data_IF_520896521382
#
_entry.id   IF_520896521382
#
_cell.length_a   1.000
_cell.length_b   1.000
_cell.length_c   1.000
_cell.angle_alpha   90.00
_cell.angle_beta   90.00
_cell.angle_gamma   90.00
#
_symmetry.space_group_name_H-M   'P 1'
#
loop_
_entity.id
_entity.type
_entity.pdbx_description
1 polymer ?
#
# COMPACT_ATOMS: atom_id res chain seq x y z
N UNK A 1 65.02 -20.87 30.87
CA UNK A 1 63.98 -21.47 29.65
C UNK A 1 62.61 -21.64 30.53
N UNK A 2 62.08 -20.11 29.44
CA UNK A 2 61.21 -19.95 28.13
C UNK A 2 60.08 -21.06 28.88
N UNK A 3 58.95 -20.73 28.82
CA UNK A 3 58.05 -19.31 28.57
C UNK A 3 56.64 -18.73 28.92
N UNK A 4 56.16 -18.16 28.60
CA UNK A 4 53.96 -17.76 28.38
C UNK A 4 53.75 -16.85 29.29
N UNK A 5 54.36 -15.60 28.69
CA UNK A 5 52.99 -14.41 28.68
C UNK A 5 51.88 -14.78 28.94
N UNK A 6 50.77 -14.68 29.85
CA UNK A 6 49.33 -14.16 29.52
C UNK A 6 48.25 -13.74 30.27
N UNK A 7 47.95 -12.67 30.60
CA UNK A 7 46.65 -12.45 31.49
C UNK A 7 47.10 -10.77 32.21
N UNK A 8 47.00 -9.65 31.03
CA UNK A 8 46.07 -8.40 31.20
C UNK A 8 45.70 -8.10 30.44
N UNK A 9 44.16 -8.78 30.10
CA UNK A 9 43.17 -7.76 28.95
C UNK A 9 42.04 -7.93 29.51
N UNK A 10 41.38 -7.98 30.05
CA UNK A 10 40.06 -8.61 30.11
C UNK A 10 39.28 -7.52 31.57
N UNK A 11 39.97 -6.38 32.16
CA UNK A 11 39.39 -5.59 33.40
C UNK A 11 39.38 -4.41 32.44
N UNK A 12 39.48 -4.01 31.08
CA UNK A 12 39.41 -2.66 30.35
C UNK A 12 38.12 -2.46 29.64
N UNK A 13 37.37 -3.33 29.27
CA UNK A 13 36.38 -3.90 28.36
C UNK A 13 35.21 -3.68 28.69
N UNK A 14 34.42 -3.82 30.02
CA UNK A 14 33.33 -3.80 30.63
C UNK A 14 33.08 -2.72 31.42
N UNK A 15 33.76 -1.36 31.58
CA UNK A 15 33.15 -0.46 31.77
C UNK A 15 32.89 0.55 30.34
N UNK A 16 33.11 0.77 29.11
CA UNK A 16 32.78 1.23 28.23
C UNK A 16 31.32 0.85 27.95
N UNK A 17 30.95 -0.38 27.75
CA UNK A 17 29.34 -0.82 27.40
C UNK A 17 28.28 -0.60 28.73
N UNK A 18 28.73 -0.55 29.60
CA UNK A 18 27.85 -0.02 31.30
C UNK A 18 27.80 1.46 31.04
N UNK A 19 28.51 2.47 30.10
CA UNK A 19 28.66 3.89 30.16
C UNK A 19 27.62 4.40 29.11
N UNK A 20 27.43 3.34 28.10
CA UNK A 20 26.68 3.80 26.88
C UNK A 20 24.72 3.18 27.17
N UNK A 21 24.86 2.23 28.36
CA UNK A 21 23.53 1.99 28.32
C UNK A 21 22.94 3.02 29.40
N UNK A 22 23.87 4.04 29.88
CA UNK A 22 22.99 5.01 31.15
C UNK A 22 22.77 6.50 30.78
N UNK A 23 23.13 6.39 29.09
CA UNK A 23 22.73 7.93 28.21
C UNK A 23 21.56 7.82 27.62
N UNK A 24 20.60 6.92 27.57
CA UNK A 24 19.58 6.86 26.26
C UNK A 24 18.23 6.98 27.33
N UNK A 25 18.31 7.77 27.78
CA UNK A 25 16.81 8.35 28.68
C UNK A 25 16.00 9.14 27.81
N UNK A 26 15.42 8.24 27.08
CA UNK A 26 14.17 8.41 26.30
C UNK A 26 13.66 10.06 25.91
N UNK A 27 14.50 10.24 24.99
CA UNK A 27 14.09 11.01 23.94
C UNK A 27 12.98 10.48 23.38
N UNK A 28 11.57 11.27 23.34
CA UNK A 28 9.94 10.65 22.91
C UNK A 28 10.42 10.30 21.54
N UNK A 29 10.73 9.05 21.25
CA UNK A 29 10.81 8.55 19.77
C UNK A 29 9.45 8.79 19.19
N UNK A 30 9.68 10.56 18.06
CA UNK A 30 8.92 10.76 17.84
C UNK A 30 8.10 9.61 16.46
N UNK A 31 7.04 10.04 15.62
CA UNK A 31 6.45 9.62 14.60
C UNK A 31 7.23 9.09 13.47
N UNK A 32 7.81 8.83 12.67
CA UNK A 32 8.67 8.14 11.85
C UNK A 32 8.81 9.73 10.49
N UNK A 33 7.31 10.35 10.02
CA UNK A 33 7.32 11.81 9.55
C UNK A 33 6.63 12.96 10.20
N UNK A 34 7.36 12.54 11.93
CA UNK A 34 6.43 14.23 12.16
C UNK A 34 7.45 15.15 12.29
N UNK A 35 6.95 16.22 11.86
CA UNK A 35 7.96 17.40 11.20
C UNK A 35 7.29 17.88 9.76
N UNK A 36 7.26 16.51 9.01
CA UNK A 36 6.78 16.43 7.38
C UNK A 36 5.40 17.07 6.83
N UNK A 37 5.32 18.36 6.75
CA UNK A 37 4.22 18.68 6.15
C UNK A 37 3.72 18.14 4.45
N UNK A 38 2.51 17.80 4.62
CA UNK A 38 2.03 16.75 2.97
C UNK A 38 0.93 17.77 3.04
N UNK A 39 0.86 18.61 1.36
CA UNK A 39 -0.66 19.28 0.77
C UNK A 39 -1.15 18.03 0.20
N UNK A 40 -2.31 18.04 0.63
CA UNK A 40 -3.03 16.54 -0.58
C UNK A 40 -4.82 17.24 -1.30
N UNK A 41 -3.63 17.29 -2.37
CA UNK A 41 -4.83 17.48 -3.75
C UNK A 41 -5.54 16.40 -4.32
N UNK A 42 -5.21 15.55 -3.65
CA UNK A 42 -5.91 14.00 -4.61
C UNK A 42 -7.28 13.67 -3.84
N UNK A 43 -8.19 12.63 -5.08
CA UNK A 43 -9.32 12.58 -4.89
C UNK A 43 -9.52 11.00 -5.12
N UNK A 44 -10.39 10.09 -4.46
CA UNK A 44 -10.88 8.93 -4.96
C UNK A 44 -9.94 7.85 -4.22
N UNK A 45 -8.68 6.99 -4.73
CA UNK A 45 -8.28 6.38 -4.02
C UNK A 45 -6.59 6.18 -4.23
N UNK A 46 -6.11 6.29 -5.51
CA UNK A 46 -4.38 6.08 -5.02
C UNK A 46 -3.63 6.66 -4.60
N UNK A 47 -3.79 8.19 -4.63
CA UNK A 47 -3.43 9.52 -4.39
C UNK A 47 -4.03 9.55 -2.53
N UNK A 48 -5.04 9.40 -2.10
CA UNK A 48 -5.58 9.25 -0.91
C UNK A 48 -5.09 8.12 -0.03
N UNK A 49 -5.39 7.09 -0.34
CA UNK A 49 -4.18 5.66 0.12
C UNK A 49 -2.71 6.08 0.15
N UNK A 50 -1.90 7.15 -0.86
CA UNK A 50 -0.82 7.24 -0.38
C UNK A 50 -0.18 8.23 0.93
N UNK A 51 -1.03 9.39 0.52
CA UNK A 51 -1.38 10.33 1.72
C UNK A 51 -1.47 9.71 3.21
N UNK A 52 -2.80 9.18 3.17
CA UNK A 52 -3.14 8.41 4.16
C UNK A 52 -2.30 7.33 5.20
N UNK A 53 -0.89 6.77 4.46
CA UNK A 53 -0.07 5.87 4.92
C UNK A 53 1.15 7.20 5.20
N UNK A 54 1.52 8.12 4.74
CA UNK A 54 2.13 9.18 4.76
C UNK A 54 1.63 9.89 6.18
N UNK A 55 0.19 10.34 6.72
CA UNK A 55 -0.62 10.37 7.55
C UNK A 55 0.04 9.49 8.74
N UNK A 56 -0.59 7.96 8.80
CA UNK A 56 -0.16 7.08 9.69
C UNK A 56 0.96 7.49 10.25
N UNK A 57 2.45 7.49 9.23
CA UNK A 57 3.63 7.21 9.32
C UNK A 57 3.76 8.75 10.16
N UNK A 58 3.39 9.61 10.66
CA UNK A 58 3.09 10.85 11.34
C UNK A 58 3.41 11.91 10.96
N UNK A 59 3.01 12.08 9.48
CA UNK A 59 2.89 13.67 8.52
C UNK A 59 1.53 14.54 8.87
N UNK A 60 2.05 15.61 9.09
CA UNK A 60 0.75 16.57 9.09
C UNK A 60 -0.13 16.57 7.36
N UNK A 61 -1.11 16.02 7.09
CA UNK A 61 -1.17 16.07 5.86
C UNK A 61 -2.50 16.72 5.74
N UNK A 62 -2.71 17.35 5.13
CA UNK A 62 -3.65 18.55 4.71
C UNK A 62 -4.30 18.42 3.20
N UNK A 63 -5.50 17.98 3.71
CA UNK A 63 -6.39 17.34 2.77
C UNK A 63 -7.22 18.99 1.70
N UNK A 64 -7.01 19.07 0.99
CA UNK A 64 -7.62 20.27 -0.22
C UNK A 64 -8.58 20.11 -1.00
N UNK A 65 -9.99 20.35 -0.44
CA UNK A 65 -11.05 19.67 -1.00
C UNK A 65 -12.09 20.55 -1.83
N UNK A 66 -12.34 20.98 -2.80
CA UNK A 66 -13.36 21.75 -4.24
C UNK A 66 -14.78 22.09 -2.90
N UNK A 67 -15.22 23.30 -2.81
CA UNK A 67 -16.69 23.67 -1.70
C UNK A 67 -17.71 23.15 -2.63
N UNK A 68 -17.48 22.49 -3.62
CA UNK A 68 -18.65 21.79 -4.56
C UNK A 68 -19.16 20.82 -3.88
N UNK A 69 -18.54 19.92 -2.95
CA UNK A 69 -18.95 18.95 -2.44
C UNK A 69 -17.43 17.66 -2.01
N UNK A 70 -16.61 18.26 -1.73
CA UNK A 70 -15.15 17.79 -1.46
C UNK A 70 -14.70 17.01 -2.30
N UNK A 71 -13.92 15.44 -1.57
CA UNK A 71 -13.71 14.35 -2.35
C UNK A 71 -14.87 13.53 -3.22
N UNK A 72 -14.51 13.02 -3.94
CA UNK A 72 -15.97 12.45 -4.49
C UNK A 72 -16.28 10.90 -3.86
N UNK A 73 -15.15 10.62 -2.82
CA UNK A 73 -15.55 9.09 -1.79
C UNK A 73 -16.23 9.66 -0.89
N UNK A 74 -16.77 10.94 -0.60
CA UNK A 74 -17.92 11.02 0.35
C UNK A 74 -19.36 10.96 0.11
N UNK A 75 -19.36 10.76 -1.31
CA UNK A 75 -20.55 10.29 -1.78
C UNK A 75 -20.79 8.96 -2.64
N UNK A 76 -19.66 7.83 -2.67
CA UNK A 76 -19.75 6.87 -3.45
C UNK A 76 -20.64 5.81 -2.27
N UNK A 77 -20.79 4.77 -2.81
CA UNK A 77 -21.64 3.60 -2.38
C UNK A 77 -23.09 3.92 -1.75
N UNK A 78 -23.73 5.44 -2.10
CA UNK A 78 -24.33 5.86 -1.98
C UNK A 78 -24.82 6.97 -0.90
N UNK A 79 -25.88 7.69 -1.04
CA UNK A 79 -26.07 9.26 0.06
C UNK A 79 -26.56 8.44 1.48
N UNK A 80 -25.31 8.96 2.47
CA UNK A 80 -25.82 8.69 3.66
C UNK A 80 -27.24 9.63 4.08
N UNK A 81 -28.31 9.28 4.36
CA UNK A 81 -29.79 9.69 4.46
C UNK A 81 -29.37 10.78 5.48
N UNK A 82 -28.63 10.93 6.47
CA UNK A 82 -28.08 11.68 7.22
C UNK A 82 -26.90 12.80 7.56
N UNK A 83 -26.67 13.16 6.17
CA UNK A 83 -25.54 14.30 5.86
C UNK A 83 -24.19 13.59 6.39
N UNK A 84 -23.80 12.48 6.63
CA UNK A 84 -22.87 11.95 6.94
C UNK A 84 -21.96 11.88 5.76
N UNK A 85 -20.75 11.60 5.48
CA UNK A 85 -19.61 11.22 4.89
C UNK A 85 -19.74 9.62 4.92
N UNK A 86 -19.48 9.40 3.27
CA UNK A 86 -19.59 8.32 2.81
C UNK A 86 -18.03 6.99 3.61
N UNK A 87 -18.36 6.01 3.96
CA UNK A 87 -17.53 5.48 4.87
C UNK A 87 -16.24 4.51 3.44
N UNK A 88 -16.62 5.14 2.68
CA UNK A 88 -15.35 4.92 1.20
C UNK A 88 -14.77 6.14 1.62
N UNK A 89 -15.08 7.28 2.21
CA UNK A 89 -14.08 8.54 2.23
C UNK A 89 -13.54 8.13 3.36
N UNK A 90 -14.30 7.20 4.67
CA UNK A 90 -13.56 7.06 5.73
C UNK A 90 -12.54 6.07 5.83
N UNK A 91 -12.12 5.13 5.15
CA UNK A 91 -11.11 4.11 4.86
C UNK A 91 -10.10 4.47 4.07
N UNK A 92 -10.09 5.60 3.66
CA UNK A 92 -8.92 6.72 3.18
C UNK A 92 -8.51 7.61 3.45
N UNK A 93 -9.24 8.47 4.83
CA UNK A 93 -8.76 9.71 4.49
C UNK A 93 -8.77 10.12 6.39
N UNK A 94 -8.72 9.23 7.25
CA UNK A 94 -8.14 9.18 8.79
C UNK A 94 -6.38 10.06 9.03
N UNK A 95 -6.60 10.24 9.87
CA UNK A 95 -5.22 11.09 10.23
C UNK A 95 -5.06 12.64 9.23
N UNK A 96 -5.92 12.77 8.66
CA UNK A 96 -5.70 13.93 8.03
C UNK A 96 -6.79 14.95 8.33
N UNK A 97 -6.03 16.15 7.46
CA UNK A 97 -7.41 17.83 8.27
C UNK A 97 -7.50 17.93 6.98
N UNK A 98 -8.92 18.57 6.88
CA UNK A 98 -9.46 19.00 5.45
C UNK A 98 -9.70 20.52 5.50
N UNK A 99 -9.41 21.28 4.10
CA UNK A 99 -9.65 22.58 4.27
C UNK A 99 -10.12 23.09 2.59
N UNK A 100 -11.24 23.34 3.18
CA UNK A 100 -12.22 24.05 1.66
C UNK A 100 -11.21 24.96 0.70
N UNK A 101 -10.70 24.97 0.18
CA UNK A 101 -10.03 25.78 -1.30
C UNK A 101 -10.84 26.04 -2.44
N UNK A 102 -11.49 26.80 -3.26
CA UNK A 102 -11.55 26.88 -4.46
C UNK A 102 -10.36 27.00 -5.14
N UNK A 103 -9.45 26.20 -5.94
CA UNK A 103 -8.34 26.80 -6.70
C UNK A 103 -8.47 27.54 -7.91
N UNK A 104 -9.81 27.80 -8.47
CA UNK A 104 -10.28 28.41 -9.35
C UNK A 104 -10.50 30.19 -9.65
N UNK A 105 -10.09 30.54 -8.02
CA UNK A 105 -10.46 31.79 -7.90
C UNK A 105 -8.94 32.35 -7.27
N UNK A 106 -8.74 33.39 -7.61
CA UNK A 106 -6.98 34.27 -7.35
C UNK A 106 -6.66 34.02 -5.76
N UNK A 107 -7.70 34.21 -4.75
CA UNK A 107 -7.56 33.80 -3.74
C UNK A 107 -7.35 32.11 -2.73
N UNK A 108 -7.99 31.45 -3.33
CA UNK A 108 -7.78 29.83 -3.27
C UNK A 108 -6.60 29.67 -3.87
N UNK A 109 -6.13 29.84 -5.35
CA UNK A 109 -4.56 30.08 -5.62
C UNK A 109 -3.83 30.98 -4.59
N UNK A 110 -3.68 31.18 -4.28
CA UNK A 110 -3.60 32.11 -3.45
C UNK A 110 -2.73 31.60 -1.69
N UNK A 111 -4.30 30.98 -1.64
CA UNK A 111 -3.96 29.81 -0.30
C UNK A 111 -2.91 29.06 -0.30
N UNK A 112 -3.42 28.32 -1.81
CA UNK A 112 -2.43 27.39 -1.85
C UNK A 112 -0.66 27.08 -2.21
N UNK A 113 -0.50 28.65 -2.70
CA UNK A 113 0.72 28.67 -2.83
C UNK A 113 1.23 28.92 -1.48
N UNK A 114 0.65 29.98 -0.32
CA UNK A 114 1.29 29.89 1.21
C UNK A 114 1.00 28.88 1.74
N UNK A 115 0.39 27.67 1.06
CA UNK A 115 0.35 26.65 1.68
C UNK A 115 1.98 25.83 1.61
N UNK A 116 2.20 25.81 0.22
CA UNK A 116 3.29 24.98 -0.30
C UNK A 116 4.12 26.15 0.12
N UNK A 117 4.50 27.18 0.49
CA UNK A 117 5.84 28.12 0.88
C UNK A 117 6.19 27.35 1.95
N UNK A 118 5.19 26.46 3.20
CA UNK A 118 5.49 25.73 4.38
C UNK A 118 5.59 24.19 4.22
N UNK A 119 5.26 23.87 3.27
CA UNK A 119 5.11 22.45 3.01
C UNK A 119 6.33 21.42 2.53
N UNK A 120 6.44 20.18 3.06
CA UNK A 120 7.43 19.25 2.21
C UNK A 120 7.35 18.44 1.09
N UNK A 121 5.64 18.12 0.78
CA UNK A 121 5.06 17.48 0.29
C UNK A 121 4.22 17.64 -0.56
N UNK A 122 3.67 17.92 -2.07
CA UNK A 122 2.52 18.44 -2.75
C UNK A 122 1.96 16.74 -3.06
N UNK A 123 1.08 16.28 -3.08
CA UNK A 123 0.93 15.28 -3.86
C UNK A 123 -0.46 15.88 -4.49
N UNK A 124 -0.92 15.08 -6.34
CA UNK A 124 -1.84 15.14 -6.87
C UNK A 124 -2.51 14.17 -7.56
N UNK A 125 -3.39 13.88 -8.18
CA UNK A 125 -3.94 12.56 -9.19
C UNK A 125 -4.77 13.60 -10.53
N UNK A 126 -4.62 14.40 -10.24
CA UNK A 126 -5.37 15.21 -11.97
C UNK A 126 -5.04 14.08 -12.94
N UNK A 127 -5.36 14.46 -14.10
CA UNK A 127 -5.34 14.24 -15.25
C UNK A 127 -4.03 15.32 -15.83
N UNK A 128 -3.09 14.74 -16.62
CA UNK A 128 -2.45 15.73 -17.22
C UNK A 128 -2.68 17.19 -17.39
N UNK A 129 -2.22 18.43 -17.18
CA UNK A 129 -2.37 19.37 -18.06
C UNK A 129 -3.66 19.80 -16.71
N UNK A 130 -4.09 19.51 -15.89
CA UNK A 130 -5.10 20.23 -15.01
C UNK A 130 -4.56 21.37 -13.74
N UNK A 131 -3.21 20.22 -13.86
CA UNK A 131 -2.33 21.15 -12.43
C UNK A 131 -1.76 22.50 -13.36
N UNK A 132 -1.04 22.44 -14.24
CA UNK A 132 -0.95 23.31 -15.01
C UNK A 132 -2.26 24.52 -15.32
N UNK A 133 -3.07 24.60 -15.61
CA UNK A 133 -4.52 25.44 -15.63
C UNK A 133 -4.75 26.04 -14.60
N UNK A 134 -4.17 25.26 -13.40
CA UNK A 134 -5.06 25.21 -11.77
C UNK A 134 -3.65 26.75 -11.38
N UNK A 135 -2.63 26.11 -11.85
CA UNK A 135 -1.51 27.08 -11.61
C UNK A 135 -0.84 26.66 -9.95
N UNK A 136 -0.69 25.01 -9.77
CA UNK A 136 0.01 24.25 -9.16
C UNK A 136 0.59 22.65 -9.82
N UNK A 137 1.42 23.17 -10.84
CA UNK A 137 2.36 22.16 -11.58
C UNK A 137 3.38 22.57 -11.03
N UNK A 138 4.08 21.62 -10.84
CA UNK A 138 5.94 21.28 -10.71
C UNK A 138 6.53 22.77 -10.33
N UNK A 139 6.53 23.35 -11.79
CA UNK A 139 7.36 24.21 -12.31
C UNK A 139 7.16 25.77 -11.27
N UNK A 140 6.04 25.93 -11.27
CA UNK A 140 5.26 26.80 -10.45
C UNK A 140 5.61 27.12 -8.92
N UNK A 141 5.26 25.40 -8.59
CA UNK A 141 5.18 25.69 -6.85
C UNK A 141 6.77 25.26 -6.76
N UNK A 142 7.76 24.76 -7.07
CA UNK A 142 9.07 24.84 -6.94
C UNK A 142 9.40 26.15 -7.16
N UNK A 143 9.19 26.81 -7.76
CA UNK A 143 9.84 28.27 -7.66
C UNK A 143 9.17 28.79 -6.66
N UNK A 144 7.78 28.71 -5.84
CA UNK A 144 7.63 29.11 -4.40
C UNK A 144 8.63 28.20 -3.64
N UNK A 145 9.12 27.28 -3.37
CA UNK A 145 10.18 26.42 -2.58
C UNK A 145 10.78 25.07 -3.50
N UNK A 146 11.91 25.75 -3.22
CA UNK A 146 12.67 24.54 -3.99
C UNK A 146 12.89 23.64 -3.64
N UNK A 147 12.51 22.98 -2.39
CA UNK A 147 12.77 21.94 -1.14
C UNK A 147 11.97 20.98 -1.23
N UNK A 148 10.75 21.52 -2.27
CA UNK A 148 8.95 20.42 -2.50
C UNK A 148 9.30 19.32 -3.14
N UNK A 149 9.06 18.23 -2.63
CA UNK A 149 9.16 17.08 -3.03
C UNK A 149 7.48 17.20 -4.08
N UNK A 150 7.40 17.23 -5.24
CA UNK A 150 6.07 17.62 -5.99
C UNK A 150 5.59 15.70 -6.70
N UNK A 151 4.70 15.08 -6.22
CA UNK A 151 4.02 13.81 -6.63
C UNK A 151 2.97 14.01 -7.04
N UNK A 152 2.98 13.25 -8.02
CA UNK A 152 1.79 12.72 -8.72
C UNK A 152 1.20 11.62 -9.13
N UNK A 153 0.22 11.26 -9.32
CA UNK A 153 -0.48 10.15 -9.84
C UNK A 153 -1.22 10.12 -11.15
N UNK A 154 -0.89 9.56 -11.87
CA UNK A 154 -2.22 9.37 -13.07
C UNK A 154 -2.27 8.08 -13.39
N UNK A 155 -3.03 7.99 -15.31
CA UNK A 155 -3.70 6.77 -15.15
C UNK A 155 -2.52 5.59 -16.04
N UNK A 156 -1.80 6.66 -16.80
CA UNK A 156 -0.60 6.26 -17.62
C UNK A 156 0.75 6.56 -17.29
N UNK A 157 0.38 7.59 -16.68
CA UNK A 157 2.10 8.81 -16.82
C UNK A 157 2.03 10.02 -17.14
N UNK A 158 2.52 10.70 -17.65
CA UNK A 158 3.04 12.14 -17.86
C UNK A 158 3.36 12.44 -19.03
N UNK A 159 3.54 11.14 -19.41
CA UNK A 159 4.55 11.19 -20.89
C UNK A 159 4.00 9.79 -21.65
N UNK A 160 4.53 10.12 -23.45
CA UNK A 160 4.16 8.65 -23.84
C UNK A 160 2.88 8.72 -24.61
N UNK A 161 2.12 7.79 -25.49
CA UNK A 161 1.43 8.13 -26.66
C UNK A 161 -0.07 8.28 -25.86
N UNK A 162 -0.11 7.54 -24.17
CA UNK A 162 -1.50 7.55 -23.61
C UNK A 162 -1.65 8.68 -22.77
N UNK A 163 -0.61 9.55 -22.23
CA UNK A 163 -0.23 10.58 -20.99
C UNK A 163 -2.10 11.20 -21.25
N UNK A 164 -2.27 11.34 -22.02
CA UNK A 164 -3.95 12.08 -21.68
C UNK A 164 -5.18 11.68 -21.78
N UNK A 165 -4.75 10.41 -21.79
CA UNK A 165 -5.88 9.02 -21.67
C UNK A 165 -6.25 9.26 -20.13
N UNK A 166 -7.86 9.28 -19.82
CA UNK A 166 -8.38 8.96 -18.74
C UNK A 166 -7.91 7.85 -18.21
N UNK A 167 -7.62 7.28 -16.64
CA UNK A 167 -7.63 6.62 -15.96
C UNK A 167 -8.19 5.86 -15.19
N UNK A 168 -8.47 4.63 -15.18
CA UNK A 168 -8.70 3.75 -13.73
C UNK A 168 -8.83 2.60 -13.63
N UNK A 169 -8.56 2.17 -12.06
CA UNK A 169 -7.94 1.13 -12.37
C UNK A 169 -8.36 0.18 -12.58
N UNK A 170 -9.48 -0.22 -13.64
CA UNK A 170 -10.06 -1.21 -14.31
C UNK A 170 -9.57 -1.41 -15.51
N UNK A 171 -9.41 -0.11 -16.04
CA UNK A 171 -8.64 0.20 -17.31
C UNK A 171 -7.61 0.14 -17.22
N UNK A 172 -6.64 0.63 -16.02
CA UNK A 172 -5.24 0.01 -16.20
C UNK A 172 -5.10 -1.64 -15.91
N UNK A 173 -6.09 -2.23 -15.47
CA UNK A 173 -5.59 -3.55 -15.24
C UNK A 173 -5.94 -4.38 -16.75
N UNK A 174 -6.96 -3.79 -17.16
CA UNK A 174 -6.85 -4.47 -18.88
C UNK A 174 -5.81 -3.97 -19.48
N UNK A 175 -5.43 -2.77 -19.60
CA UNK A 175 -4.31 -2.51 -20.54
C UNK A 175 -2.72 -3.00 -20.43
N UNK A 176 -2.50 -3.23 -19.18
CA UNK A 176 -1.70 -3.35 -18.52
C UNK A 176 -0.84 -5.29 -18.40
N UNK A 177 -2.44 -6.27 -19.36
CA UNK A 177 -2.26 -7.26 -19.03
C UNK A 177 -2.70 -8.06 -17.88
N UNK A 178 -3.37 -7.19 -16.70
CA UNK A 178 -3.55 -8.37 -15.56
C UNK A 178 -5.16 -8.86 -16.12
N UNK A 179 -6.03 -8.37 -16.67
CA UNK A 179 -7.29 -9.10 -17.10
C UNK A 179 -6.79 -10.23 -18.02
N UNK A 180 -5.43 -10.44 -18.70
CA UNK A 180 -5.92 -11.52 -19.87
C UNK A 180 -4.82 -12.86 -18.75
N UNK A 181 -4.91 -12.91 -17.79
CA UNK A 181 -4.49 -13.77 -16.85
C UNK A 181 -4.88 -14.29 -15.39
N UNK A 182 -5.58 -13.40 -15.07
CA UNK A 182 -6.95 -13.21 -13.97
C UNK A 182 -8.22 -14.70 -14.64
N UNK A 183 -8.73 -15.15 -13.35
CA UNK A 183 -9.85 -16.41 -14.01
C UNK A 183 -9.46 -17.41 -14.46
N UNK A 184 -10.58 -18.08 -14.76
CA UNK A 184 -10.27 -19.57 -15.41
C UNK A 184 -10.40 -19.80 -16.38
N UNK A 185 -9.51 -20.87 -17.35
CA UNK A 185 -9.38 -20.77 -18.31
C UNK A 185 -10.52 -21.07 -19.58
N UNK A 186 -10.74 -20.38 -20.68
CA UNK A 186 -11.49 -20.38 -21.28
C UNK A 186 -12.77 -19.14 -20.79
N UNK A 187 -12.82 -18.81 -19.78
CA UNK A 187 -14.09 -17.57 -19.00
C UNK A 187 -13.61 -16.21 -19.60
N UNK A 188 -14.95 -15.76 -19.20
CA UNK A 188 -14.77 -13.98 -19.43
C UNK A 188 -13.80 -13.66 -18.87
N UNK A 189 -12.93 -12.15 -19.33
CA UNK A 189 -12.11 -11.75 -18.52
C UNK A 189 -12.73 -11.02 -17.43
N UNK A 190 -12.17 -11.49 -16.14
CA UNK A 190 -12.18 -10.93 -14.55
C UNK A 190 -10.69 -9.80 -14.56
N UNK A 191 -11.48 -9.13 -13.64
CA UNK A 191 -10.56 -7.61 -13.06
C UNK A 191 -10.09 -8.38 -11.99
N UNK A 192 -9.15 -8.19 -11.46
CA UNK A 192 -8.49 -8.39 -9.66
C UNK A 192 -9.41 -8.36 -8.87
N UNK A 193 -10.08 -8.77 -7.67
CA UNK A 193 -11.06 -8.31 -6.57
C UNK A 193 -10.65 -7.24 -6.20
N UNK A 194 -9.82 -6.88 -5.77
CA UNK A 194 -8.77 -5.75 -5.07
C UNK A 194 -8.70 -4.73 -6.40
N UNK A 195 -8.78 -2.98 -6.25
CA UNK A 195 -7.68 -2.35 -7.23
C UNK A 195 -6.20 -2.20 -7.02
N UNK A 196 -5.94 -3.07 -7.75
CA UNK A 196 -4.34 -3.20 -7.92
C UNK A 196 -3.64 -2.23 -8.35
N UNK A 197 -4.07 -1.46 -9.46
CA UNK A 197 -3.15 -0.32 -9.76
C UNK A 197 -3.68 0.83 -8.99
N UNK A 198 -4.77 0.94 -8.04
CA UNK A 198 -4.68 2.15 -7.19
C UNK A 198 -3.98 2.00 -6.13
N UNK A 199 -4.08 0.94 -5.60
CA UNK A 199 -3.49 0.60 -4.35
C UNK A 199 -1.78 0.54 -4.40
N UNK A 200 -1.38 -0.54 -6.02
CA UNK A 200 -0.04 -0.43 -6.50
C UNK A 200 0.55 1.04 -7.05
N UNK A 201 -0.03 1.94 -7.24
CA UNK A 201 0.65 3.17 -7.50
C UNK A 201 0.75 3.85 -6.28
N UNK A 202 -0.02 4.08 -4.84
CA UNK A 202 0.00 4.58 -4.03
C UNK A 202 0.97 4.31 -3.49
N UNK A 203 1.68 2.82 -3.38
CA UNK A 203 2.25 2.46 -2.62
C UNK A 203 3.70 2.84 -2.95
N UNK A 204 4.06 2.50 -4.70
CA UNK A 204 5.00 2.97 -5.14
C UNK A 204 5.25 4.37 -5.10
N UNK A 205 4.33 5.44 -4.93
CA UNK A 205 4.52 7.25 -4.78
C UNK A 205 4.87 7.11 -3.26
N UNK A 206 4.78 6.53 -2.47
CA UNK A 206 5.19 6.98 -0.98
C UNK A 206 6.40 6.16 -0.86
N UNK A 207 6.75 4.96 -1.57
CA UNK A 207 8.14 4.67 -1.88
C UNK A 207 9.24 5.90 -2.35
N UNK A 208 8.55 6.42 -3.80
CA UNK A 208 9.40 7.62 -4.31
C UNK A 208 9.44 9.02 -3.09
N UNK A 209 7.69 8.68 -3.19
CA UNK A 209 8.36 10.80 -1.36
C UNK A 209 9.11 10.37 -0.56
N UNK A 210 9.22 8.81 0.10
CA UNK A 210 10.25 8.90 1.23
C UNK A 210 11.62 8.95 0.21
N UNK A 211 12.13 8.09 -0.70
CA UNK A 211 13.30 8.15 -1.27
C UNK A 211 13.92 10.12 -1.69
N UNK A 212 12.75 10.86 -2.15
CA UNK A 212 12.90 12.45 -2.50
C UNK A 212 12.71 13.00 -0.95
N UNK A 213 12.44 12.56 -0.18
CA UNK A 213 12.68 13.15 1.24
C UNK A 213 14.39 13.14 1.54
N UNK A 214 14.64 11.96 1.71
CA UNK A 214 16.10 11.27 2.26
C UNK A 214 16.96 12.32 0.63
N UNK A 215 16.60 12.74 -0.51
CA UNK A 215 17.17 12.72 -1.44
C UNK A 215 17.84 14.23 -0.71
N UNK A 216 16.27 14.71 -0.46
CA UNK A 216 16.39 16.32 -0.13
C UNK A 216 16.87 16.55 1.19
N UNK A 217 17.33 15.85 2.65
CA UNK A 217 17.92 15.74 3.62
C UNK A 217 19.59 15.85 3.07
N UNK A 218 20.08 15.35 2.37
CA UNK A 218 21.38 15.36 1.38
C UNK A 218 21.64 16.24 0.73
N UNK A 219 20.97 16.57 -0.34
CA UNK A 219 21.13 17.65 -1.26
C UNK A 219 20.56 19.00 -1.09
N UNK A 220 19.75 19.55 0.02
CA UNK A 220 18.81 20.45 0.22
C UNK A 220 18.01 20.53 -0.88
N UNK A 221 17.67 19.98 -2.00
CA UNK A 221 16.39 20.18 -3.01
C UNK A 221 15.75 18.80 -2.90
N UNK A 222 14.52 19.89 -3.35
CA UNK A 222 13.18 18.81 -3.73
C UNK A 222 13.08 18.41 -4.97
N UNK A 223 12.58 17.44 -5.34
CA UNK A 223 11.79 16.77 -7.05
C UNK A 223 10.26 16.39 -7.03
N UNK A 224 10.42 16.39 -8.60
CA UNK A 224 9.07 15.96 -9.06
C UNK A 224 9.26 14.15 -8.68
N UNK A 225 8.42 13.65 -8.59
CA UNK A 225 8.09 12.08 -8.57
C UNK A 225 6.87 11.44 -8.78
N UNK A 226 6.61 10.84 -10.16
CA UNK A 226 5.53 10.64 -10.25
C UNK A 226 5.70 8.61 -10.52
N UNK A 227 4.52 8.40 -10.93
CA UNK A 227 3.96 7.19 -11.26
C UNK A 227 2.40 7.33 -11.70
N UNK A 228 2.22 6.21 -12.25
CA UNK A 228 1.21 6.16 -12.70
C UNK A 228 -0.04 4.31 -12.28
N UNK A 229 -1.05 3.93 -12.66
CA UNK A 229 -2.23 3.12 -12.31
C UNK A 229 -1.65 1.88 -13.37
N UNK A 230 -0.99 2.07 -14.43
CA UNK A 230 -0.71 1.17 -15.34
C UNK A 230 0.88 0.98 -15.03
N UNK A 231 1.62 2.04 -14.67
CA UNK A 231 2.99 1.24 -14.36
C UNK A 231 3.24 0.31 -13.26
N UNK A 232 2.12 0.96 -12.08
CA UNK A 232 1.86 -0.16 -11.22
C UNK A 232 1.43 -1.42 -11.20
N UNK A 233 0.55 -1.83 -11.99
CA UNK A 233 0.28 -2.90 -12.63
C UNK A 233 1.10 -3.74 -13.21
N UNK A 234 2.05 -2.70 -14.46
CA UNK A 234 2.67 -3.42 -15.22
C UNK A 234 3.99 -4.19 -14.30
N UNK A 235 4.33 -3.23 -13.17
CA UNK A 235 5.49 -3.33 -12.18
C UNK A 235 5.24 -5.29 -11.70
N UNK A 236 4.32 -5.17 -11.18
CA UNK A 236 3.45 -6.38 -10.58
C UNK A 236 3.40 -7.69 -11.23
N UNK A 237 3.78 -7.59 -12.59
CA UNK A 237 3.49 -8.78 -13.57
C UNK A 237 4.93 -9.16 -13.68
N UNK A 238 5.74 -9.37 -12.70
CA UNK A 238 7.26 -9.70 -12.99
C UNK A 238 7.16 -11.42 -13.41
N UNK A 239 6.29 -12.09 -12.54
CA UNK A 239 6.40 -13.35 -13.45
C UNK A 239 5.78 -13.50 -14.56
N UNK A 240 4.50 -12.89 -15.03
CA UNK A 240 3.70 -12.99 -16.54
C UNK A 240 4.67 -12.81 -17.15
N UNK A 241 5.41 -11.42 -17.20
CA UNK A 241 6.29 -10.87 -18.48
C UNK A 241 7.65 -11.92 -18.34
N UNK A 242 7.86 -12.45 -17.71
CA UNK A 242 9.17 -13.09 -17.75
C UNK A 242 8.15 -14.30 -18.24
N UNK A 243 7.15 -15.50 -18.07
CA UNK A 243 6.67 -16.36 -18.95
C UNK A 243 7.04 -15.76 -20.41
N UNK A 244 6.00 -14.94 -20.77
CA UNK A 244 6.26 -14.70 -21.84
C UNK A 244 7.55 -14.18 -23.26
N UNK A 245 8.94 -13.81 -22.15
CA UNK A 245 9.81 -13.44 -22.66
C UNK A 245 10.70 -14.90 -22.34
N UNK A 246 10.54 -15.59 -21.69
CA UNK A 246 11.13 -16.81 -21.95
C UNK A 246 10.88 -18.01 -22.77
N UNK A 247 9.61 -17.59 -23.27
CA UNK A 247 8.45 -18.98 -24.05
C UNK A 247 8.14 -18.33 -25.43
N UNK A 248 8.12 -17.45 -25.80
CA UNK A 248 7.43 -16.27 -26.04
C UNK A 248 6.02 -16.39 -26.70
N UNK A 249 5.42 -17.41 -25.56
CA UNK A 249 4.03 -17.49 -25.63
C UNK A 249 3.06 -16.24 -24.57
N UNK A 250 2.08 -15.78 -25.38
CA UNK A 250 1.72 -14.94 -23.88
C UNK A 250 0.64 -15.79 -22.61
N UNK A 251 0.93 -15.73 -21.16
CA UNK A 251 0.42 -15.99 -20.12
C UNK A 251 -1.41 -16.50 -20.16
N UNK A 252 -1.59 -17.16 -19.74
CA UNK A 252 -2.88 -17.58 -19.81
C UNK A 252 -2.93 -17.33 -18.10
N UNK A 253 -5.23 -17.54 -18.23
CA UNK A 253 -5.46 -17.47 -17.20
C UNK A 253 -5.77 -19.50 -16.96
N UNK A 254 -5.50 -19.18 -15.55
CA UNK A 254 -4.73 -20.48 -14.50
C UNK A 254 -5.98 -20.96 -13.44
N UNK A 255 -6.69 -20.06 -13.38
CA UNK A 255 -7.85 -20.22 -11.82
C UNK A 255 -6.98 -19.69 -10.63
N UNK A 256 -6.81 -20.85 -9.82
CA UNK A 256 -6.05 -19.97 -8.69
C UNK A 256 -4.66 -21.29 -8.66
N UNK A 257 -4.33 -21.42 -9.61
CA UNK A 257 -3.51 -22.35 -9.60
C UNK A 257 -1.88 -21.64 -10.06
N UNK A 258 -1.16 -21.81 -9.18
CA UNK A 258 0.82 -21.31 -9.88
C UNK A 258 1.27 -21.30 -11.08
N UNK A 259 1.33 -20.74 -11.68
CA UNK A 259 2.41 -20.60 -13.03
C UNK A 259 3.71 -21.63 -12.93
N UNK A 260 4.28 -21.68 -11.67
CA UNK A 260 5.15 -22.34 -12.08
C UNK A 260 5.55 -23.91 -10.92
N UNK A 261 4.69 -24.09 -10.38
CA UNK A 261 4.58 -25.70 -9.36
C UNK A 261 3.24 -26.07 -9.30
N UNK A 262 2.82 -27.21 -9.13
CA UNK A 262 2.22 -27.74 -8.82
C UNK A 262 2.55 -29.39 -8.01
N UNK A 263 1.32 -29.67 -7.13
CA UNK A 263 -0.26 -28.71 -6.77
C UNK A 263 0.34 -27.78 -5.70
N UNK A 264 0.28 -26.53 -6.51
CA UNK A 264 0.00 -25.22 -5.51
C UNK A 264 -1.18 -24.42 -6.33
N UNK A 265 -2.46 -24.94 -5.41
CA UNK A 265 -3.39 -24.15 -6.21
C UNK A 265 -4.61 -24.07 -4.68
N UNK A 266 -5.99 -23.81 -5.17
CA UNK A 266 -7.16 -24.08 -4.16
C UNK A 266 -7.44 -25.35 -4.96
N UNK A 267 -8.44 -26.10 -4.00
CA UNK A 267 -8.66 -27.64 -4.22
C UNK A 267 -9.70 -27.89 -3.41
N UNK A 268 -11.11 -28.27 -4.16
CA UNK A 268 -12.37 -28.54 -3.24
C UNK A 268 -12.54 -29.60 -1.99
N UNK A 269 -13.06 -29.35 -1.07
CA UNK A 269 -12.79 -30.36 -0.05
C UNK A 269 -14.65 -30.86 0.12
N UNK A 270 -15.17 -31.42 1.10
CA UNK A 270 -16.50 -31.67 1.67
C UNK A 270 -17.21 -30.41 1.53
N UNK A 271 -16.88 -29.47 2.11
CA UNK A 271 -17.71 -28.28 2.87
C UNK A 271 -17.30 -26.61 2.36
N UNK A 272 -16.09 -27.05 1.37
CA UNK A 272 -15.40 -25.28 1.22
C UNK A 272 -13.98 -25.47 -0.17
N UNK A 273 -13.32 -24.82 0.09
CA UNK A 273 -11.99 -24.86 -0.30
C UNK A 273 -11.01 -24.42 0.63
N UNK A 274 -9.35 -25.29 0.06
CA UNK A 274 -8.48 -25.08 0.57
C UNK A 274 -7.61 -24.14 -0.42
N UNK A 275 -6.50 -23.82 -0.09
CA UNK A 275 -5.30 -23.81 -0.55
C UNK A 275 -4.46 -24.71 -0.22
N UNK A 276 -3.26 -25.60 -1.35
CA UNK A 276 -2.01 -26.13 -0.84
C UNK A 276 -0.99 -25.72 -1.69
N UNK A 277 0.11 -25.22 -0.95
CA UNK A 277 1.65 -25.34 -1.38
C UNK A 277 2.72 -26.45 -1.20
N UNK A 278 2.73 -27.59 -2.16
CA UNK A 278 3.23 -28.03 -2.13
C UNK A 278 4.38 -28.11 -3.55
N UNK A 279 4.92 -26.56 -3.72
CA UNK A 279 5.49 -26.19 -4.97
C UNK A 279 6.86 -26.86 -4.79
N UNK A 280 7.64 -28.06 -4.05
CA UNK A 280 8.84 -28.50 -4.01
C UNK A 280 8.80 -29.85 -3.95
N UNK A 281 9.68 -31.13 -4.32
CA UNK A 281 9.81 -32.79 -3.97
C UNK A 281 9.38 -32.88 -2.59
N UNK A 282 10.05 -32.51 -1.84
CA UNK A 282 9.21 -32.75 -0.46
C UNK A 282 8.46 -31.82 0.47
N UNK A 283 7.78 -31.54 0.03
CA UNK A 283 6.55 -31.05 0.47
C UNK A 283 5.82 -31.61 -0.86
N UNK A 284 5.80 -32.39 -2.05
CA UNK A 284 4.85 -33.31 -2.47
C UNK A 284 4.87 -34.33 -2.09
N UNK A 285 6.39 -35.21 -1.33
CA UNK A 285 6.30 -36.66 -0.70
C UNK A 285 5.75 -36.17 0.46
N UNK A 286 5.25 -35.06 1.42
CA UNK A 286 4.56 -35.18 2.27
C UNK A 286 3.26 -35.44 2.09
N UNK A 287 2.40 -34.24 1.18
CA UNK A 287 1.63 -34.10 0.55
C UNK A 287 0.60 -35.62 0.27
N UNK A 288 2.05 -36.26 -0.25
CA UNK A 288 0.80 -37.79 -0.91
C UNK A 288 0.87 -38.45 0.68
N UNK A 289 1.48 -38.15 1.53
CA UNK A 289 1.80 -39.10 3.04
C UNK A 289 0.68 -38.42 3.32
N UNK A 290 0.39 -37.28 3.83
CA UNK A 290 -0.84 -36.96 4.45
C UNK A 290 -2.45 -37.21 3.82
N UNK A 291 -2.28 -37.30 3.12
CA UNK A 291 -3.58 -37.71 2.02
C UNK A 291 -3.58 -39.28 1.75
N UNK A 292 -2.94 -39.78 2.01
CA UNK A 292 -2.56 -41.08 2.11
C UNK A 292 -2.63 -41.93 0.24
N UNK A 293 -2.59 -40.95 -0.57
CA UNK A 293 -2.02 -40.92 -1.88
C UNK A 293 -0.52 -41.13 -2.10
N UNK A 294 -0.10 -42.45 -1.31
CA UNK A 294 1.58 -42.10 -1.32
C UNK A 294 2.20 -42.81 -2.95
N UNK A 295 1.30 -43.64 -3.67
CA UNK A 295 1.50 -44.27 -4.69
C UNK A 295 1.79 -43.07 -5.68
N UNK A 296 1.36 -41.86 -5.96
CA UNK A 296 1.43 -40.90 -6.74
C UNK A 296 2.88 -40.38 -6.77
N UNK A 297 3.76 -40.65 -5.92
CA UNK A 297 5.11 -40.32 -5.46
C UNK A 297 5.99 -40.52 -6.55
N UNK A 298 5.82 -42.12 -7.02
CA UNK A 298 6.30 -42.91 -8.09
C UNK A 298 5.03 -43.14 -9.39
N UNK A 299 4.59 -42.15 -9.35
CA UNK A 299 3.43 -42.50 -10.72
C UNK A 299 4.03 -41.51 -11.82
N UNK A 300 4.39 -41.75 -13.01
CA UNK A 300 5.36 -41.27 -14.29
C UNK A 300 5.10 -40.22 -14.18
N UNK A 301 3.28 -39.61 -14.39
CA UNK A 301 2.79 -38.47 -14.63
C UNK A 301 2.96 -37.37 -12.82
N UNK A 302 3.34 -37.95 -11.99
CA UNK A 302 3.68 -36.59 -11.11
C UNK A 302 5.15 -36.95 -10.22
N UNK A 303 6.23 -37.96 -10.94
CA UNK A 303 7.56 -37.85 -10.15
C UNK A 303 8.43 -36.44 -10.00
N UNK A 304 8.02 -35.57 -11.10
CA UNK A 304 8.93 -34.30 -10.86
C UNK A 304 7.48 -32.93 -11.05
N UNK A 305 8.09 -31.71 -10.71
CA UNK A 305 7.04 -30.92 -10.15
C UNK A 305 6.97 -30.17 -12.36
N UNK A 306 8.02 -30.82 -13.38
CA UNK A 306 7.21 -30.84 -14.82
C UNK A 306 6.11 -31.39 -14.62
N UNK A 307 6.30 -32.52 -14.60
CA UNK A 307 5.46 -33.12 -14.81
C UNK A 307 3.74 -33.60 -14.15
N UNK A 308 4.09 -33.21 -12.98
CA UNK A 308 2.53 -32.53 -12.05
C UNK A 308 2.19 -31.31 -12.85
N UNK A 309 2.86 -30.55 -13.16
CA UNK A 309 2.49 -29.01 -14.40
C UNK A 309 1.48 -29.75 -14.84
N UNK A 310 2.16 -30.47 -16.09
CA UNK A 310 1.51 -31.15 -17.55
C UNK A 310 0.31 -31.67 -17.45
N UNK A 311 0.06 -32.59 -16.21
CA UNK A 311 -0.77 -33.61 -15.60
C UNK A 311 -1.79 -32.53 -14.53
N UNK A 312 -1.62 -31.11 -14.51
CA UNK A 312 -2.06 -30.70 -13.20
C UNK A 312 -3.62 -30.86 -13.14
N UNK A 313 -4.58 -30.40 -14.36
CA UNK A 313 -6.02 -30.75 -13.97
C UNK A 313 -6.64 -32.36 -13.49
N UNK A 314 -5.73 -33.53 -13.69
CA UNK A 314 -5.69 -35.04 -13.59
C UNK A 314 -4.86 -35.45 -11.91
N UNK A 315 -4.05 -34.62 -11.38
CA UNK A 315 -3.86 -34.35 -10.81
C UNK A 315 -4.51 -33.88 -9.66
N UNK A 316 -5.29 -32.64 -9.65
CA UNK A 316 -5.99 -31.90 -8.53
C UNK A 316 -7.39 -32.44 -8.37
N UNK A 317 -8.15 -33.52 -9.95
CA UNK A 317 -8.92 -34.06 -9.66
C UNK A 317 -9.13 -35.32 -8.61
N UNK A 318 -7.87 -35.85 -8.72
CA UNK A 318 -7.51 -37.00 -7.65
C UNK A 318 -6.46 -36.28 -6.13
N UNK A 319 -6.49 -35.47 -6.22
CA UNK A 319 -6.43 -34.49 -5.02
C UNK A 319 -7.68 -34.63 -4.02
N UNK A 320 -8.77 -33.59 -5.17
CA UNK A 320 -9.83 -33.65 -4.76
C UNK A 320 -10.39 -34.41 -4.42
N UNK A 321 -11.00 -35.85 -5.03
CA UNK A 321 -11.25 -36.91 -4.71
C UNK A 321 -11.13 -37.32 -3.64
N UNK A 322 -10.18 -37.11 -3.02
CA UNK A 322 -9.08 -37.70 -1.59
C UNK A 322 -9.87 -36.83 -0.49
N UNK A 323 -9.36 -35.28 -1.09
CA UNK A 323 -10.34 -34.31 0.03
C UNK A 323 -11.42 -34.19 0.30
N UNK A 324 -12.92 -34.16 -0.68
CA UNK A 324 -14.16 -34.65 -0.35
C UNK A 324 -14.46 -35.44 0.67
N UNK A 325 -13.20 -36.25 1.06
CA UNK A 325 -13.94 -37.59 2.63
C UNK A 325 -13.94 -36.07 3.75
N UNK A 326 -13.47 -34.74 4.16
CA UNK A 326 -13.33 -34.40 4.89
C UNK A 326 -13.47 -32.88 5.22
N UNK A 327 -13.51 -32.18 5.99
CA UNK A 327 -14.23 -31.03 6.15
C UNK A 327 -12.25 -29.99 6.18
N UNK A 328 -12.97 -28.58 5.53
CA UNK A 328 -11.54 -27.88 4.97
C UNK A 328 -10.78 -27.36 6.19
N UNK A 329 -11.57 -27.69 7.67
CA UNK A 329 -10.92 -27.73 8.92
C UNK A 329 -9.73 -28.06 9.01
N UNK A 330 -10.06 -29.42 9.08
CA UNK A 330 -9.35 -30.95 9.36
C UNK A 330 -8.53 -31.27 8.26
N UNK A 331 -8.42 -31.22 6.76
CA UNK A 331 -7.61 -30.93 6.12
C UNK A 331 -6.62 -30.06 6.47
N UNK A 332 -6.65 -29.19 6.64
CA UNK A 332 -5.72 -27.83 6.90
C UNK A 332 -4.70 -27.85 7.85
N UNK A 333 -5.67 -28.64 9.02
CA UNK A 333 -4.95 -29.05 10.55
C UNK A 333 -4.07 -30.40 10.20
N UNK A 334 -4.58 -30.99 9.60
CA UNK A 334 -3.75 -32.56 9.03
C UNK A 334 -2.38 -32.02 8.20
N UNK A 335 -2.66 -31.33 7.11
CA UNK A 335 -1.70 -30.74 6.15
C UNK A 335 -0.40 -29.74 6.75
N UNK A 336 -0.97 -28.78 7.81
CA UNK A 336 -0.11 -28.27 8.54
C UNK A 336 0.60 -29.02 9.50
N UNK A 337 -0.21 -30.05 10.57
CA UNK A 337 0.76 -31.04 11.02
C UNK A 337 1.59 -31.81 10.63
N UNK A 338 1.38 -32.06 9.04
CA UNK A 338 2.37 -33.28 8.33
C UNK A 338 3.40 -31.70 7.47
N UNK A 339 3.52 -30.55 7.75
CA UNK A 339 4.51 -29.53 7.31
C UNK A 339 3.74 -29.35 6.09
N UNK A 340 2.46 -29.42 5.45
CA UNK A 340 2.37 -28.92 4.41
C UNK A 340 1.91 -27.77 4.04
N UNK A 341 2.46 -26.75 3.65
CA UNK A 341 1.32 -25.15 3.70
C UNK A 341 -0.01 -25.46 3.09
N UNK A 342 -0.84 -25.07 4.01
CA UNK A 342 -2.17 -24.83 3.15
C UNK A 342 -3.23 -24.18 4.36
N UNK A 343 -4.09 -23.71 3.85
CA UNK A 343 -4.93 -22.39 4.13
C UNK A 343 -6.38 -22.44 3.29
N UNK A 344 -7.04 -22.39 4.32
CA UNK A 344 -8.76 -22.00 3.93
C UNK A 344 -9.08 -21.12 2.71
N UNK A 345 -10.11 -20.56 2.12
CA UNK A 345 -10.64 -19.91 1.03
C UNK A 345 -11.41 -19.05 1.89
N UNK A 346 -11.47 -18.18 2.77
CA UNK A 346 -12.25 -17.28 3.46
C UNK A 346 -12.84 -15.52 2.98
N UNK A 347 -14.27 -15.62 3.54
CA UNK A 347 -15.10 -14.38 3.12
C UNK A 347 -14.24 -13.43 4.20
N UNK A 348 -14.66 -12.24 3.82
CA UNK A 348 -14.30 -11.21 4.45
C UNK A 348 -15.15 -10.99 6.19
N UNK A 349 -16.12 -11.35 6.46
CA UNK A 349 -16.91 -11.59 7.44
C UNK A 349 -15.90 -12.78 8.69
N UNK A 350 -15.60 -13.96 7.99
CA UNK A 350 -14.50 -14.97 8.60
C UNK A 350 -13.30 -13.96 8.94
N UNK A 351 -12.80 -13.35 8.09
CA UNK A 351 -11.20 -12.69 8.32
C UNK A 351 -11.48 -11.75 8.94
N UNK A 352 -12.62 -10.33 8.79
CA UNK A 352 -12.41 -9.48 9.86
C UNK A 352 -13.01 -9.25 11.05
N UNK A 353 -14.14 -10.28 11.37
CA UNK A 353 -15.05 -10.19 12.53
C UNK A 353 -14.45 -11.33 13.74
N UNK A 354 -13.78 -12.92 12.71
CA UNK A 354 -13.63 -14.07 13.43
C UNK A 354 -12.30 -14.48 13.42
N UNK A 355 -11.50 -14.20 12.76
CA UNK A 355 -10.06 -14.50 12.42
C UNK A 355 -9.22 -14.02 13.46
N UNK A 356 -8.27 -14.93 14.32
CA UNK A 356 -7.71 -14.77 15.77
C UNK A 356 -6.14 -13.96 15.25
N UNK A 357 -5.87 -14.42 13.66
CA UNK A 357 -4.37 -13.59 13.81
C UNK A 357 -4.67 -11.96 13.40
N UNK A 358 -5.95 -11.70 12.68
CA UNK A 358 -6.47 -10.46 12.54
C UNK A 358 -6.84 -9.84 14.07
N UNK A 359 -6.96 -10.51 14.58
CA UNK A 359 -7.42 -9.76 16.19
C UNK A 359 -6.01 -9.88 17.20
N UNK A 360 -5.15 -10.58 17.46
CA UNK A 360 -4.19 -10.89 17.51
C UNK A 360 -2.83 -9.77 17.07
N UNK A 361 -3.45 -9.70 15.90
CA UNK A 361 -2.67 -8.29 14.92
C UNK A 361 -3.32 -7.12 15.24
N UNK A 362 -4.39 -6.46 16.02
CA UNK A 362 -4.86 -5.40 16.23
C UNK A 362 -5.45 -4.88 14.71
N UNK A 363 -5.40 -6.00 13.46
CA UNK A 363 -6.10 -5.28 11.89
C UNK A 363 -7.38 -4.30 11.75
N UNK A 364 -8.25 -4.37 12.51
CA UNK A 364 -9.20 -3.88 12.32
C UNK A 364 -9.31 -2.97 13.88
N UNK A 365 -9.72 -1.94 13.61
CA UNK A 365 -9.82 -0.76 14.96
C UNK A 365 -10.72 0.02 14.79
N UNK A 366 -11.67 0.61 15.69
CA UNK A 366 -12.93 1.46 15.91
C UNK A 366 -11.84 2.92 16.01
N UNK A 367 -12.46 3.90 15.36
CA UNK A 367 -12.49 5.18 15.75
C UNK A 367 -13.73 6.15 16.12
N UNK A 368 -13.36 7.00 16.85
CA UNK A 368 -14.94 7.99 17.48
C UNK A 368 -14.91 8.96 16.16
N UNK A 369 -16.17 9.12 15.49
CA UNK A 369 -16.10 9.99 14.35
C UNK A 369 -17.00 10.94 14.87
N UNK A 370 -17.12 12.35 14.57
CA UNK A 370 -18.44 13.03 15.23
C UNK A 370 -19.53 12.79 14.93
N UNK A 371 -19.75 12.59 13.98
CA UNK A 371 -21.16 12.28 13.16
C UNK A 371 -21.53 11.02 13.18
N UNK A 372 -20.70 10.16 12.86
CA UNK A 372 -21.31 8.19 12.97
C UNK A 372 -20.79 7.57 13.08
N UNK A 373 -20.45 8.19 14.79
CA UNK A 373 -19.64 7.30 15.86
C UNK A 373 -18.78 6.46 16.10
N UNK A 374 -18.99 4.84 15.91
CA UNK A 374 -17.76 4.41 16.29
C UNK A 374 -17.59 4.07 14.42
N UNK A 375 -16.46 3.89 14.10
CA UNK A 375 -16.48 3.58 13.10
C UNK A 375 -15.09 2.19 12.73
N UNK A 376 -15.43 0.98 11.95
CA UNK A 376 -14.58 -0.02 11.99
C UNK A 376 -13.59 0.33 10.72
N UNK A 377 -12.11 0.46 10.75
CA UNK A 377 -11.05 0.77 9.96
C UNK A 377 -9.88 -0.16 9.97
N UNK A 378 -9.19 -0.60 9.08
CA UNK A 378 -8.12 -1.11 8.90
C UNK A 378 -7.04 -0.55 9.52
N UNK A 379 -6.31 -1.04 9.77
CA UNK A 379 -5.26 -0.80 10.79
C UNK A 379 -3.79 0.00 10.00
N UNK A 380 -2.89 0.63 9.75
CA UNK A 380 -1.74 0.68 9.71
C UNK A 380 -1.14 -0.30 9.65
N UNK A 381 -1.07 -1.27 8.37
CA UNK A 381 -0.46 -2.70 8.27
C UNK A 381 1.34 -2.82 8.71
N UNK A 382 1.71 -1.67 8.93
CA UNK A 382 3.26 -1.47 8.86
C UNK A 382 3.57 -1.28 10.89
N UNK A 383 4.30 -1.78 11.17
CA UNK A 383 4.85 -2.04 12.54
C UNK A 383 6.54 -1.37 12.81
N UNK A 384 6.48 -0.74 12.61
CA UNK A 384 7.75 0.18 13.37
C UNK A 384 8.19 0.09 14.87
N UNK A 385 9.35 -0.97 15.07
CA UNK A 385 9.63 -0.93 16.91
C UNK A 385 10.11 0.66 17.15
N UNK A 386 10.21 1.51 16.48
CA UNK A 386 10.90 2.69 17.65
C UNK A 386 9.95 3.77 17.05
N UNK A 387 9.00 3.98 16.24
CA UNK A 387 8.03 5.21 15.30
C UNK A 387 6.81 4.79 14.92
N UNK A 388 6.21 3.90 15.65
CA UNK A 388 4.66 3.23 15.11
C UNK A 388 4.14 4.38 14.78
N UNK A 389 3.20 3.31 13.78
CA UNK A 389 2.48 4.17 12.99
C UNK A 389 1.65 4.01 13.81
N UNK A 390 0.41 4.65 13.72
CA UNK A 390 -0.89 5.12 14.38
C UNK A 390 -2.03 6.01 14.09
N UNK A 391 -3.20 5.45 14.53
CA UNK A 391 -4.49 6.17 13.52
C UNK A 391 -4.46 7.38 14.93
N UNK A 392 -4.80 8.46 15.03
CA UNK A 392 -4.50 9.58 15.88
C UNK A 392 -5.95 10.36 15.48
N UNK A 393 -6.66 10.57 14.71
CA UNK A 393 -7.45 11.62 14.11
C UNK A 393 -8.39 10.65 13.44
N UNK A 394 -9.61 10.73 13.89
CA UNK A 394 -10.86 10.36 12.69
C UNK A 394 -10.58 11.16 11.64
N UNK A 395 -11.05 10.35 10.44
CA UNK A 395 -11.05 11.02 8.68
C UNK A 395 -11.84 12.42 9.08
N UNK A 396 -11.67 13.57 8.63
CA UNK A 396 -11.91 14.81 8.81
C UNK A 396 -13.39 15.18 8.31
N UNK A 397 -13.91 15.97 8.68
CA UNK A 397 -15.47 16.40 8.32
C UNK A 397 -15.05 17.54 6.94
N UNK A 398 -15.93 17.36 5.98
CA UNK A 398 -15.29 18.61 5.12
C UNK A 398 -15.31 19.99 5.43
N UNK A 399 -13.64 20.44 5.26
CA UNK A 399 -13.70 21.99 5.57
C UNK A 399 -13.56 22.22 7.02
N UNK A 400 -13.33 20.68 7.93
CA UNK A 400 -13.42 20.82 9.59
C UNK A 400 -12.01 22.05 10.01
N UNK A 401 -11.17 21.86 9.26
CA UNK A 401 -10.00 22.16 9.60
C UNK A 401 -9.59 23.83 8.65
N UNK A 402 -10.65 24.14 7.94
CA UNK A 402 -10.12 25.28 6.99
C UNK A 402 -9.77 26.94 7.77
N UNK A 403 -10.27 26.89 9.01
CA UNK A 403 -9.73 28.02 9.71
C UNK A 403 -8.87 28.08 10.58
N UNK A 404 -8.28 26.69 10.88
CA UNK A 404 -7.01 26.53 11.60
C UNK A 404 -6.02 26.59 10.88
N UNK A 405 -6.10 26.06 9.83
CA UNK A 405 -5.21 25.91 8.78
C UNK A 405 -4.68 27.71 8.15
N UNK A 406 -5.91 27.89 7.97
CA UNK A 406 -4.96 29.07 7.15
C UNK A 406 -5.08 30.28 8.67
N UNK A 407 -5.41 30.09 9.84
CA UNK A 407 -4.76 30.99 11.00
C UNK A 407 -3.30 30.44 10.81
N UNK A 408 -3.06 29.05 11.27
CA UNK A 408 -1.41 28.83 11.15
C UNK A 408 -0.49 29.39 10.07
N UNK A 409 -1.13 29.74 8.51
CA UNK A 409 -0.89 29.95 7.56
C UNK A 409 -0.38 31.15 8.14
N UNK A 410 -1.52 32.30 8.50
CA UNK A 410 -1.11 33.61 8.96
C UNK A 410 0.18 34.07 9.98
N UNK A 411 -0.22 33.38 11.23
CA UNK A 411 1.31 33.44 12.43
C UNK A 411 2.37 33.17 11.83
N UNK A 412 2.75 32.05 10.77
CA UNK A 412 3.89 31.67 9.95
C UNK A 412 3.91 32.75 9.52
N UNK A 413 3.74 33.51 8.30
CA UNK A 413 3.69 34.70 7.63
C UNK A 413 4.33 36.05 8.58
N UNK A 414 3.39 36.40 9.54
CA UNK A 414 4.01 37.19 10.74
C UNK A 414 5.32 36.76 11.32
N UNK A 415 5.80 35.59 11.35
CA UNK A 415 7.29 35.17 11.86
C UNK A 415 8.14 35.06 10.89
N UNK A 416 7.77 35.10 9.57
CA UNK A 416 9.46 35.41 8.62
C UNK A 416 9.76 36.84 9.17
N UNK A 417 10.69 37.48 9.96
CA UNK A 417 11.66 38.64 9.77
C UNK A 417 11.79 39.18 8.18
N UNK A 418 11.45 40.54 7.77
CA UNK A 418 11.90 41.15 6.76
C UNK A 418 13.31 40.52 6.10
N UNK A 419 13.86 39.77 5.50
CA UNK A 419 15.18 39.73 5.29
C UNK A 419 15.39 40.48 3.63
N UNK A 420 14.27 41.57 3.55
CA UNK A 420 14.79 42.56 1.83
C UNK A 420 15.00 43.92 2.90
N UNK A 421 15.81 43.68 3.87
CA UNK A 421 16.46 45.27 4.66
C UNK A 421 17.97 45.44 4.20
N UNK A 422 18.40 45.12 3.73
CA UNK A 422 19.94 45.39 3.82
C UNK A 422 20.25 45.45 2.11
N UNK A 423 20.79 47.25 1.70
CA UNK A 423 21.84 47.47 0.73
C UNK A 423 22.19 47.22 -0.66
N UNK A 424 21.57 47.18 -1.64
CA UNK A 424 22.39 47.57 -2.67
C UNK A 424 24.09 48.09 -2.15
N UNK A 425 24.69 47.68 -2.93
CA UNK A 425 26.20 48.46 -3.59
C UNK A 425 26.01 48.68 -5.03
#
# INVERSE_FOLDING_TARGET
>A
MSDHARDDDTAARDDTAARHHAANEKRPRGAALAGIRVVDLTQVMAGPFCTMILADLGADVIKVENPGGGDQTRHSWGETDDGRDSTAFFALNRNKRSVLLDLKTERGLADLHRMVATADVVVHNWRPGVAERLGADHTTLSAINPRLVYAAISGFGTTGPYADRPGYDLIAQGMAGAMSVTGEPDGRPVKNGLPVGDLGAGMLLVSGILAALLHRERTGEGQRVETSLFEAVLAMSVWESTEYWATGAPPRPLGSANRMSAPYQALRTADGYLTIGANNQRLWQRLCAALELTELVDDARFVTNMDRMRHRDELAALLEERLAADTTERWVDALLAAGVPAGPIQDYAQVLDHDPQVAARELVREVDHPVAGRVKVLAPPLRLSASPAAIRRHPPLIGEHTDEVLAELADRAAQRPDRDGEEAP
#
